data_IF_630931892379
#
_entry.id   IF_630931892379
#
_cell.length_a   1.000
_cell.length_b   1.000
_cell.length_c   1.000
_cell.angle_alpha   90.00
_cell.angle_beta   90.00
_cell.angle_gamma   90.00
#
_symmetry.space_group_name_H-M   'P 1'
#
loop_
_entity.id
_entity.type
_entity.pdbx_description
1 polymer ?
#
# COMPACT_ATOMS: atom_id res chain seq x y z
N UNK A 1 -16.26 24.73 44.16
CA UNK A 1 -15.13 24.45 43.88
C UNK A 1 -15.10 22.87 43.19
N UNK A 2 -16.05 22.86 41.61
CA UNK A 2 -16.04 21.54 41.17
C UNK A 2 -15.00 20.84 40.36
N UNK A 3 -14.65 20.01 40.96
CA UNK A 3 -12.59 19.63 39.97
C UNK A 3 -13.22 18.86 38.88
N UNK A 4 -12.62 19.79 37.68
CA UNK A 4 -12.10 18.90 36.30
C UNK A 4 -11.53 17.74 36.24
N UNK A 5 -12.78 17.34 35.61
CA UNK A 5 -12.55 15.77 34.87
C UNK A 5 -11.88 16.02 33.78
N UNK A 6 -10.55 14.87 33.56
CA UNK A 6 -9.42 15.23 32.61
C UNK A 6 -9.98 14.16 32.01
N UNK A 7 -10.77 14.27 30.66
CA UNK A 7 -11.17 13.34 29.44
C UNK A 7 -9.40 12.89 28.91
N UNK A 8 -8.87 11.28 29.22
CA UNK A 8 -7.84 10.35 28.94
C UNK A 8 -7.94 10.60 27.18
N UNK A 9 -7.30 11.41 26.48
CA UNK A 9 -6.67 10.78 24.85
C UNK A 9 -7.00 9.28 24.39
N UNK A 10 -7.75 8.82 23.81
CA UNK A 10 -7.49 7.39 23.53
C UNK A 10 -7.21 7.30 22.46
N UNK A 11 -5.73 6.36 22.65
CA UNK A 11 -4.83 5.72 21.90
C UNK A 11 -5.12 5.35 20.66
N UNK A 12 -4.98 5.63 19.30
CA UNK A 12 -5.32 5.06 18.12
C UNK A 12 -5.19 3.60 17.82
N UNK A 13 -6.22 2.78 18.08
CA UNK A 13 -5.78 0.94 18.13
C UNK A 13 -5.28 0.70 16.98
N UNK A 14 -4.45 0.58 16.16
CA UNK A 14 -4.08 0.25 14.97
C UNK A 14 -4.57 -1.04 14.61
N UNK A 15 -5.41 -0.76 13.55
CA UNK A 15 -6.41 -2.16 12.83
C UNK A 15 -8.24 -1.65 12.76
N UNK A 16 -8.42 -0.18 12.66
CA UNK A 16 -9.98 0.15 12.63
C UNK A 16 -9.59 -0.83 10.80
N UNK A 17 -11.06 -1.67 11.39
CA UNK A 17 -11.61 -2.32 10.21
C UNK A 17 -12.21 -1.24 9.83
N UNK A 18 -12.04 -0.44 8.42
CA UNK A 18 -13.54 0.19 7.88
C UNK A 18 -14.60 -0.62 7.49
N UNK A 19 -15.42 0.16 8.04
CA UNK A 19 -16.63 0.04 7.71
C UNK A 19 -17.14 0.09 5.88
N UNK A 20 -18.30 -0.51 6.02
CA UNK A 20 -18.22 -0.07 4.11
C UNK A 20 -18.70 1.01 3.93
N UNK A 21 -19.73 2.17 5.07
CA UNK A 21 -20.04 3.11 5.17
C UNK A 21 -18.38 4.37 5.42
N UNK A 22 -17.44 4.26 6.01
CA UNK A 22 -17.02 4.54 6.16
C UNK A 22 -15.59 4.96 4.82
N UNK A 23 -15.57 3.67 3.97
CA UNK A 23 -15.00 3.47 2.75
C UNK A 23 -15.55 3.84 1.95
N UNK A 24 -16.70 4.11 1.77
CA UNK A 24 -17.77 4.92 0.50
C UNK A 24 -17.40 6.40 0.98
N UNK A 25 -17.51 6.99 1.84
CA UNK A 25 -16.99 8.29 2.61
C UNK A 25 -15.65 9.42 2.20
N UNK A 26 -14.90 8.16 2.66
CA UNK A 26 -13.11 8.31 2.80
C UNK A 26 -12.74 7.69 1.30
N UNK A 27 -12.67 6.97 0.36
CA UNK A 27 -12.17 6.29 -0.34
C UNK A 27 -12.31 6.11 -1.97
N UNK A 28 -13.89 6.51 -1.93
CA UNK A 28 -14.29 6.60 -2.97
C UNK A 28 -14.15 7.89 -3.55
N UNK A 29 -13.43 8.98 -4.74
CA UNK A 29 -13.56 10.08 -5.12
C UNK A 29 -13.94 10.31 -6.36
N UNK A 30 -14.66 11.21 -6.37
CA UNK A 30 -15.39 11.71 -7.52
C UNK A 30 -13.94 12.12 -8.59
N UNK A 31 -13.58 11.55 -10.16
CA UNK A 31 -12.82 12.34 -10.79
C UNK A 31 -13.23 12.56 -12.17
N UNK A 32 -13.91 14.03 -12.15
CA UNK A 32 -14.18 14.21 -13.72
C UNK A 32 -13.83 14.34 -15.12
N UNK A 33 -12.23 13.62 -14.68
CA UNK A 33 -11.64 13.55 -15.88
C UNK A 33 -11.20 11.95 -16.15
N UNK A 34 -11.78 11.32 -16.68
CA UNK A 34 -11.51 10.04 -17.21
C UNK A 34 -11.24 10.83 -18.31
N UNK A 35 -10.34 9.45 -19.20
CA UNK A 35 -10.03 9.98 -20.65
C UNK A 35 -11.09 9.38 -21.35
N UNK A 36 -11.59 9.88 -22.62
CA UNK A 36 -12.90 10.07 -23.23
C UNK A 36 -12.75 8.24 -23.93
N UNK A 37 -11.85 7.87 -24.19
CA UNK A 37 -11.54 6.11 -24.81
C UNK A 37 -11.53 5.31 -23.31
N UNK A 38 -11.84 5.40 -21.66
CA UNK A 38 -11.63 4.83 -20.99
C UNK A 38 -13.60 4.34 -20.65
N UNK A 39 -13.47 3.07 -20.74
CA UNK A 39 -14.63 2.50 -20.05
C UNK A 39 -14.60 1.58 -18.89
N UNK A 40 -15.98 1.78 -18.27
CA UNK A 40 -16.01 1.11 -17.16
C UNK A 40 -15.71 -0.47 -16.95
N UNK A 41 -15.17 -0.60 -16.38
CA UNK A 41 -15.22 -2.60 -16.38
C UNK A 41 -15.86 -3.07 -16.09
N UNK A 42 -16.98 -2.25 -14.81
CA UNK A 42 -18.49 -2.92 -14.59
C UNK A 42 -19.55 -3.67 -15.63
N UNK A 43 -19.32 -2.07 -15.91
CA UNK A 43 -20.67 -2.18 -17.13
C UNK A 43 -20.16 -2.50 -18.14
N UNK A 44 -19.31 -1.91 -18.72
CA UNK A 44 -18.44 -1.91 -20.26
C UNK A 44 -19.43 -0.94 -21.08
N UNK A 45 -19.35 0.21 -20.51
CA UNK A 45 -20.11 1.60 -20.74
C UNK A 45 -18.85 2.49 -20.39
N UNK A 46 -18.71 3.92 -22.45
CA UNK A 46 -17.92 4.91 -21.93
C UNK A 46 -18.36 5.70 -20.65
N UNK A 47 -17.34 6.53 -20.02
CA UNK A 47 -18.00 7.61 -19.33
C UNK A 47 -18.39 8.89 -19.46
N UNK A 48 -19.75 9.61 -19.04
CA UNK A 48 -20.24 10.39 -19.61
C UNK A 48 -20.88 11.32 -18.79
N UNK A 49 -21.73 12.47 -19.01
CA UNK A 49 -22.37 13.11 -17.73
C UNK A 49 -23.36 11.94 -17.14
N UNK A 50 -24.02 10.89 -17.89
CA UNK A 50 -25.37 9.94 -17.22
C UNK A 50 -24.09 8.80 -16.64
N UNK A 51 -22.98 8.59 -16.73
CA UNK A 51 -22.06 7.95 -16.27
C UNK A 51 -20.40 8.13 -15.87
N UNK A 52 -20.75 9.19 -14.11
CA UNK A 52 -19.83 9.68 -13.70
C UNK A 52 -18.69 8.84 -13.31
N UNK A 53 -17.60 8.82 -13.68
CA UNK A 53 -16.30 8.35 -12.87
C UNK A 53 -16.12 8.58 -11.89
N UNK A 54 -15.74 7.38 -11.17
CA UNK A 54 -15.05 7.26 -9.46
C UNK A 54 -13.96 6.66 -9.80
N UNK A 55 -13.19 6.82 -8.13
CA UNK A 55 -11.74 6.87 -8.31
C UNK A 55 -11.94 5.64 -6.69
N UNK A 56 -11.11 4.78 -6.41
CA UNK A 56 -11.17 4.39 -5.13
C UNK A 56 -9.62 4.56 -5.16
N UNK A 57 -9.30 4.64 -3.64
CA UNK A 57 -8.14 5.28 -3.24
C UNK A 57 -7.81 4.03 -2.14
N UNK A 58 -7.12 2.99 -2.56
CA UNK A 58 -6.68 2.00 -1.78
C UNK A 58 -5.40 1.58 -1.54
N UNK A 59 -4.35 1.18 -0.92
CA UNK A 59 -3.17 1.08 -1.27
C UNK A 59 -3.29 0.09 -2.36
N UNK A 60 -2.61 0.44 -3.44
CA UNK A 60 -2.27 -0.29 -4.72
C UNK A 60 -3.54 -0.51 -5.32
N UNK A 61 -4.40 0.45 -5.38
CA UNK A 61 -5.12 0.06 -6.10
C UNK A 61 -6.00 1.51 -6.29
N UNK A 62 -5.88 1.60 -7.83
CA UNK A 62 -6.78 3.13 -7.94
C UNK A 62 -7.37 2.58 -9.10
N UNK A 63 -8.08 1.48 -9.21
CA UNK A 63 -9.14 1.57 -10.09
C UNK A 63 -10.42 2.21 -10.30
N UNK A 64 -10.84 2.64 -11.63
CA UNK A 64 -11.70 3.43 -12.05
C UNK A 64 -13.51 2.43 -12.42
N UNK A 65 -14.69 3.52 -12.07
CA UNK A 65 -15.54 2.72 -11.95
C UNK A 65 -16.51 3.73 -12.38
N UNK A 66 -17.57 3.70 -13.30
CA UNK A 66 -19.23 4.11 -13.01
C UNK A 66 -19.60 4.19 -11.38
N UNK A 67 -20.31 5.83 -11.19
CA UNK A 67 -20.39 6.15 -9.61
C UNK A 67 -21.50 4.60 -9.15
N UNK A 68 -22.97 4.82 -10.11
CA UNK A 68 -23.36 4.30 -10.10
C UNK A 68 -23.32 2.59 -10.03
N UNK A 69 -22.36 2.25 -10.60
CA UNK A 69 -21.89 0.50 -10.95
C UNK A 69 -21.48 0.00 -9.38
N UNK A 70 -20.18 0.80 -8.86
CA UNK A 70 -19.88 0.54 -8.31
C UNK A 70 -20.73 0.69 -6.63
N UNK A 71 -21.21 1.60 -6.47
CA UNK A 71 -22.33 1.79 -5.49
C UNK A 71 -23.63 0.36 -5.81
N UNK A 72 -24.05 -0.34 -6.78
CA UNK A 72 -24.51 -1.10 -6.64
C UNK A 72 -23.76 -2.42 -6.53
N UNK A 73 -22.56 -2.50 -6.82
CA UNK A 73 -21.69 -3.63 -6.46
C UNK A 73 -21.21 -3.60 -5.18
N UNK A 74 -20.60 -2.59 -4.28
CA UNK A 74 -20.67 -2.62 -3.45
C UNK A 74 -21.82 -3.07 -2.33
N UNK A 75 -23.34 -2.42 -2.68
CA UNK A 75 -24.27 -2.54 -2.06
C UNK A 75 -24.81 -4.23 -2.35
N UNK A 76 -24.47 -5.24 -3.23
CA UNK A 76 -24.43 -6.28 -3.48
C UNK A 76 -24.18 -7.72 -2.24
N UNK A 77 -25.51 -8.53 -2.38
CA UNK A 77 -25.03 -9.18 -1.36
C UNK A 77 -24.09 -10.59 -1.93
N UNK A 78 -23.02 -10.06 -3.19
CA UNK A 78 -21.90 -10.89 -3.67
C UNK A 78 -20.99 -10.98 -2.68
N UNK A 79 -20.56 -12.34 -2.52
CA UNK A 79 -19.04 -12.58 -1.45
C UNK A 79 -17.83 -11.74 -1.40
N UNK A 80 -18.23 -11.48 -2.68
CA UNK A 80 -16.79 -10.22 -3.12
C UNK A 80 -16.95 -8.95 -3.33
N UNK A 81 -18.10 -8.57 -3.01
CA UNK A 81 -18.35 -7.05 -3.00
C UNK A 81 -17.46 -6.15 -2.10
N UNK A 82 -16.98 -6.37 -1.29
CA UNK A 82 -15.96 -5.84 -0.68
C UNK A 82 -14.22 -6.02 -1.64
N UNK A 83 -14.44 -6.54 -2.09
CA UNK A 83 -12.98 -6.81 -3.23
C UNK A 83 -13.12 -5.64 -4.72
N UNK A 84 -11.93 -5.02 -4.99
CA UNK A 84 -11.85 -4.13 -6.34
C UNK A 84 -12.36 -5.57 -7.70
N UNK A 85 -13.29 -5.12 -8.13
CA UNK A 85 -13.46 -6.41 -9.44
C UNK A 85 -11.92 -6.49 -10.59
N UNK A 86 -11.65 -5.46 -10.47
CA UNK A 86 -10.08 -5.62 -11.37
C UNK A 86 -8.98 -6.26 -11.40
N UNK A 87 -8.52 -5.56 -9.45
CA UNK A 87 -7.42 -6.11 -9.20
C UNK A 87 -7.69 -7.01 -7.73
N UNK A 88 -8.54 -7.24 -7.51
CA UNK A 88 -9.01 -8.63 -6.46
C UNK A 88 -9.12 -7.74 -4.90
N UNK A 89 -8.02 -6.63 -4.81
CA UNK A 89 -7.88 -5.93 -4.11
C UNK A 89 -9.10 -5.91 -2.69
N UNK A 90 -8.79 -5.92 -1.30
CA UNK A 90 -9.78 -6.15 -0.73
C UNK A 90 -9.94 -4.66 -0.11
N UNK A 91 -11.00 -4.09 -0.14
CA UNK A 91 -10.92 -2.80 0.12
C UNK A 91 -11.60 -2.53 1.88
N UNK A 92 -12.72 -3.04 2.41
CA UNK A 92 -13.19 -3.24 3.38
C UNK A 92 -13.14 -4.41 4.08
N UNK A 93 -12.73 -4.87 5.46
CA UNK A 93 -13.26 -5.92 6.08
C UNK A 93 -14.91 -5.91 5.95
N UNK A 94 -15.76 -7.45 5.50
CA UNK A 94 -17.31 -7.32 5.80
C UNK A 94 -17.50 -7.35 7.82
N UNK A 95 -18.01 -6.93 8.31
CA UNK A 95 -18.70 -7.30 9.86
C UNK A 95 -18.89 -8.72 9.75
N UNK A 96 -18.39 -9.95 9.57
CA UNK A 96 -18.92 -11.15 10.10
C UNK A 96 -20.59 -11.09 10.74
N UNK A 97 -21.94 -11.38 9.76
CA UNK A 97 -22.63 -11.83 10.35
C UNK A 97 -22.62 -12.64 11.24
N UNK A 98 -22.72 -11.73 12.54
CA UNK A 98 -23.11 -12.63 13.43
C UNK A 98 -24.44 -13.44 13.37
N UNK A 99 -25.43 -13.23 12.98
CA UNK A 99 -26.42 -14.06 12.47
C UNK A 99 -25.79 -15.29 12.23
N UNK A 100 -25.92 -16.01 13.37
CA UNK A 100 -26.18 -17.38 13.26
C UNK A 100 -25.35 -18.76 14.20
N UNK A 101 -24.73 -18.49 14.78
CA UNK A 101 -23.75 -19.03 16.26
C UNK A 101 -24.89 -19.20 17.22
N UNK A 102 -25.86 -18.54 17.57
CA UNK A 102 -26.36 -18.75 18.31
C UNK A 102 -27.54 -20.11 18.20
N UNK A 103 -27.59 -20.42 17.23
CA UNK A 103 -28.57 -22.09 16.65
C UNK A 103 -27.37 -23.12 16.24
N UNK A 104 -26.71 -23.06 16.37
CA UNK A 104 -25.77 -24.26 16.86
C UNK A 104 -25.62 -24.68 18.21
N UNK A 105 -25.86 -24.67 19.33
CA UNK A 105 -25.92 -25.28 20.84
C UNK A 105 -27.03 -26.09 20.74
N UNK A 106 -27.35 -27.18 19.41
CA UNK A 106 -28.11 -28.28 19.56
C UNK A 106 -27.79 -28.85 18.28
N UNK A 107 -26.20 -28.71 18.41
CA UNK A 107 -25.21 -30.57 17.56
C UNK A 107 -24.22 -30.85 18.18
N UNK A 108 -24.81 -31.27 19.84
CA UNK A 108 -24.29 -32.10 20.40
C UNK A 108 -24.27 -33.82 20.54
N UNK A 109 -25.01 -34.08 19.36
CA UNK A 109 -25.33 -35.51 19.04
C UNK A 109 -25.01 -36.74 17.63
N UNK A 110 -24.06 -35.88 16.62
CA UNK A 110 -24.17 -36.84 15.44
C UNK A 110 -22.53 -36.65 14.82
N UNK A 111 -21.86 -35.95 15.45
CA UNK A 111 -20.47 -36.27 14.67
C UNK A 111 -19.42 -37.36 15.86
N UNK A 112 -19.72 -38.10 15.32
CA UNK A 112 -18.61 -39.53 15.75
C UNK A 112 -19.05 -40.57 14.63
N UNK A 113 -18.64 -40.52 13.52
CA UNK A 113 -18.05 -41.95 13.09
C UNK A 113 -17.40 -41.99 11.88
N UNK A 114 -16.96 -40.98 10.99
CA UNK A 114 -16.32 -40.57 9.91
C UNK A 114 -15.54 -39.56 10.07
N UNK A 115 -14.35 -40.03 10.33
CA UNK A 115 -12.67 -39.23 9.93
C UNK A 115 -12.36 -40.00 8.95
N UNK A 116 -12.31 -40.20 7.60
CA UNK A 116 -11.69 -39.73 6.39
C UNK A 116 -9.98 -38.95 6.29
N UNK A 117 -9.28 -39.76 6.45
CA UNK A 117 -7.99 -38.93 6.49
C UNK A 117 -7.87 -38.10 5.42
N UNK A 118 -8.07 -36.63 5.45
CA UNK A 118 -7.73 -36.00 4.40
C UNK A 118 -6.63 -35.39 4.03
N UNK A 119 -5.77 -35.53 2.99
CA UNK A 119 -4.47 -35.81 2.89
C UNK A 119 -3.98 -34.55 2.49
N UNK A 120 -3.65 -34.20 3.71
CA UNK A 120 -2.78 -32.50 3.63
C UNK A 120 -1.88 -32.09 2.45
N UNK A 121 -2.64 -31.18 1.26
CA UNK A 121 -1.34 -31.27 0.64
C UNK A 121 -0.59 -29.73 1.11
N UNK A 122 0.51 -30.11 0.70
CA UNK A 122 1.86 -29.25 1.62
C UNK A 122 1.40 -28.05 0.30
N UNK A 123 0.76 -26.88 1.13
CA UNK A 123 0.85 -25.22 0.56
C UNK A 123 2.51 -24.87 1.06
N UNK A 124 3.08 -24.52 0.34
CA UNK A 124 4.14 -24.24 0.05
C UNK A 124 4.40 -22.69 0.70
N UNK A 125 4.94 -22.71 1.56
CA UNK A 125 5.04 -21.56 2.79
C UNK A 125 5.76 -20.68 2.01
N UNK A 126 5.61 -19.67 1.55
CA UNK A 126 6.71 -18.35 1.01
C UNK A 126 8.16 -18.16 1.83
N UNK A 127 8.55 -18.21 1.51
CA UNK A 127 10.15 -18.47 1.90
C UNK A 127 10.17 -16.98 2.70
N UNK A 128 10.72 -16.74 4.09
CA UNK A 128 11.03 -15.59 4.64
C UNK A 128 11.73 -14.62 4.03
N UNK A 129 12.74 -15.10 2.72
CA UNK A 129 13.10 -13.65 2.10
C UNK A 129 12.46 -13.16 0.89
N UNK A 130 11.19 -14.43 0.72
CA UNK A 130 10.18 -13.78 -0.47
C UNK A 130 9.59 -12.73 -0.16
N UNK A 131 9.06 -12.81 1.26
CA UNK A 131 8.19 -11.35 1.64
C UNK A 131 9.09 -10.71 2.17
N UNK A 132 10.38 -10.20 2.62
CA UNK A 132 11.04 -8.79 2.29
C UNK A 132 11.72 -8.49 0.98
N UNK A 133 11.46 -9.49 -0.19
CA UNK A 133 11.80 -8.63 -1.41
C UNK A 133 10.56 -8.19 -2.06
N UNK A 134 9.61 -8.60 -1.98
CA UNK A 134 8.41 -7.95 -2.02
C UNK A 134 8.28 -6.33 -1.91
N UNK A 135 8.45 -6.51 0.31
CA UNK A 135 7.93 -5.31 0.70
C UNK A 135 8.65 -4.33 0.25
N UNK A 136 10.33 -4.79 -0.02
CA UNK A 136 11.47 -3.50 -0.87
C UNK A 136 10.92 -3.34 -1.98
N UNK A 137 9.78 -3.94 -3.18
CA UNK A 137 9.77 -3.64 -4.25
C UNK A 137 8.31 -2.40 -4.02
N UNK A 138 7.57 -2.90 -3.33
CA UNK A 138 6.06 -2.02 -2.89
C UNK A 138 6.95 -0.38 -2.50
N UNK A 139 7.55 -0.53 -1.27
CA UNK A 139 8.11 0.87 -1.11
C UNK A 139 8.80 1.67 -2.32
N UNK A 140 9.66 0.99 -3.05
CA UNK A 140 10.37 2.01 -4.54
C UNK A 140 9.38 2.16 -5.08
N UNK A 141 8.06 1.36 -5.31
CA UNK A 141 7.45 1.81 -6.33
C UNK A 141 6.43 2.64 -5.58
N UNK A 142 6.00 2.41 -4.27
CA UNK A 142 5.23 3.95 -3.67
C UNK A 142 5.92 5.47 -3.83
N UNK A 143 7.57 5.35 -3.52
CA UNK A 143 8.04 6.93 -3.45
C UNK A 143 8.39 7.02 -4.85
N UNK A 144 8.09 6.22 -6.33
CA UNK A 144 8.20 6.98 -7.39
C UNK A 144 7.14 7.05 -7.60
N UNK A 145 5.89 6.58 -7.53
CA UNK A 145 4.31 7.46 -7.29
C UNK A 145 4.05 8.50 -6.70
N UNK A 146 5.11 9.11 -5.66
CA UNK A 146 4.60 10.53 -5.16
C UNK A 146 5.48 11.09 -5.67
N UNK A 147 7.27 10.75 -5.92
CA UNK A 147 7.51 12.09 -6.97
C UNK A 147 7.22 12.35 -7.88
N UNK A 148 6.45 11.40 -8.87
CA UNK A 148 5.80 11.54 -10.03
C UNK A 148 4.63 12.65 -10.01
N UNK A 149 4.04 12.53 -8.93
CA UNK A 149 2.72 13.39 -8.71
C UNK A 149 3.13 14.67 -7.92
N UNK A 150 4.34 14.68 -7.11
CA UNK A 150 4.57 16.21 -6.75
C UNK A 150 5.54 16.84 -8.08
N UNK A 151 6.25 16.43 -9.36
CA UNK A 151 6.44 16.77 -10.29
C UNK A 151 4.95 16.98 -11.47
N UNK A 152 4.38 16.67 -11.62
CA UNK A 152 3.03 17.09 -12.21
C UNK A 152 2.16 18.21 -11.50
N UNK A 153 2.69 18.38 -9.88
CA UNK A 153 1.98 19.31 -8.85
C UNK A 153 2.88 20.57 -9.41
N UNK A 154 3.98 20.55 -9.65
CA UNK A 154 4.91 21.62 -9.73
C UNK A 154 4.84 22.29 -11.09
N UNK A 155 4.52 21.09 -12.24
CA UNK A 155 4.09 21.79 -13.34
C UNK A 155 2.55 22.53 -13.68
N UNK A 156 2.10 22.01 -12.83
CA UNK A 156 0.39 23.23 -12.83
C UNK A 156 1.10 24.25 -12.13
N UNK A 157 1.90 24.55 -11.15
CA UNK A 157 1.96 25.80 -10.57
C UNK A 157 2.71 26.47 -11.36
N UNK A 158 3.72 26.26 -12.24
CA UNK A 158 3.96 26.63 -12.79
C UNK A 158 3.04 27.28 -14.44
N UNK A 159 1.94 26.70 -14.60
CA UNK A 159 1.18 26.52 -15.90
C UNK A 159 0.29 28.11 -15.22
N UNK A 160 -0.52 27.44 -13.81
CA UNK A 160 -0.92 28.93 -13.34
C UNK A 160 0.31 30.37 -13.18
N UNK A 161 1.15 30.54 -12.79
CA UNK A 161 2.25 31.33 -12.86
C UNK A 161 2.19 32.31 -14.42
N UNK A 162 1.94 31.21 -15.78
CA UNK A 162 1.75 31.53 -16.72
C UNK A 162 0.60 32.48 -17.31
N UNK A 163 -0.46 31.70 -17.10
CA UNK A 163 -1.38 32.43 -17.05
C UNK A 163 -1.73 33.76 -15.89
N UNK A 164 -1.35 33.96 -14.77
CA UNK A 164 -1.53 35.19 -13.89
C UNK A 164 -0.25 35.97 -14.14
N UNK A 165 0.52 35.38 -15.12
CA UNK A 165 1.48 36.42 -15.68
C UNK A 165 0.73 37.44 -17.34
N UNK A 166 0.31 36.93 -17.32
CA UNK A 166 -0.60 37.14 -18.96
C UNK A 166 -1.90 38.46 -18.58
N UNK A 167 -2.43 37.85 -16.95
CA UNK A 167 -3.52 38.73 -16.85
C UNK A 167 -3.30 39.59 -15.67
N UNK A 168 -3.77 40.89 -16.09
CA UNK A 168 -3.71 42.00 -15.20
C UNK A 168 -4.48 42.33 -14.07
N UNK A 169 -3.85 42.93 -13.29
CA UNK A 169 -4.51 43.56 -11.67
C UNK A 169 -4.32 42.67 -10.81
N UNK A 170 -4.73 41.50 -11.01
CA UNK A 170 -5.75 40.95 -9.73
C UNK A 170 -4.38 39.89 -9.29
N UNK A 171 -3.46 39.74 -9.98
CA UNK A 171 -1.89 38.79 -10.20
C UNK A 171 -1.00 39.14 -9.23
N UNK A 172 -0.62 40.47 -8.51
CA UNK A 172 0.01 41.01 -7.46
C UNK A 172 -0.14 40.65 -6.41
N UNK A 173 -1.50 39.91 -5.80
CA UNK A 173 -1.90 39.45 -4.84
C UNK A 173 -1.70 37.84 -4.57
N UNK A 174 -1.67 37.19 -5.67
CA UNK A 174 -1.56 35.43 -5.85
C UNK A 174 -0.33 35.43 -6.15
N UNK A 175 0.68 36.07 -6.43
CA UNK A 175 1.83 36.10 -7.24
C UNK A 175 2.98 35.19 -5.43
N UNK A 176 2.78 36.12 -4.96
CA UNK A 176 3.44 35.89 -3.19
C UNK A 176 3.01 34.40 -2.92
N UNK A 177 1.71 34.15 -2.63
CA UNK A 177 1.13 32.83 -2.22
C UNK A 177 1.60 31.89 -3.03
N UNK A 178 1.92 31.81 -4.16
CA UNK A 178 1.99 31.14 -4.99
C UNK A 178 3.72 31.02 -5.18
N UNK A 179 4.45 31.97 -5.04
CA UNK A 179 5.70 31.52 -4.73
C UNK A 179 6.17 30.89 -3.57
N UNK A 180 5.31 30.83 -2.54
CA UNK A 180 6.11 30.57 -1.43
C UNK A 180 5.40 28.86 -1.15
N UNK A 181 4.57 28.54 -1.79
CA UNK A 181 3.95 27.38 -2.07
C UNK A 181 4.69 26.62 -2.95
N UNK A 182 5.36 27.07 -3.86
CA UNK A 182 6.19 27.05 -4.84
C UNK A 182 7.47 26.56 -3.82
N UNK A 183 8.30 27.36 -3.26
CA UNK A 183 9.23 27.07 -2.67
C UNK A 183 9.29 26.10 -1.08
N UNK A 184 8.25 26.34 -0.52
CA UNK A 184 7.94 24.82 0.49
C UNK A 184 7.82 23.61 -0.53
N UNK A 185 7.04 23.60 -1.52
CA UNK A 185 7.04 22.26 -2.56
C UNK A 185 8.67 21.88 -2.44
N UNK A 186 9.88 22.94 -3.34
CA UNK A 186 10.93 22.52 -3.59
C UNK A 186 11.71 22.02 -2.25
N UNK A 187 11.32 22.57 -0.77
CA UNK A 187 12.20 22.37 0.56
C UNK A 187 11.63 20.83 1.03
N UNK A 188 10.47 20.02 0.34
CA UNK A 188 10.03 19.03 0.53
C UNK A 188 10.63 18.13 -0.36
N UNK A 189 10.65 18.26 -1.25
CA UNK A 189 11.13 17.49 -2.78
C UNK A 189 12.75 17.22 -2.29
N UNK A 190 13.02 18.20 -2.09
CA UNK A 190 14.90 18.59 -1.71
C UNK A 190 15.09 17.36 -0.16
N UNK A 191 14.24 17.46 0.90
CA UNK A 191 14.21 16.94 2.26
C UNK A 191 14.51 15.29 1.93
N UNK A 192 13.23 14.79 1.10
CA UNK A 192 12.64 13.33 0.19
C UNK A 192 14.00 12.88 -0.68
N UNK A 193 14.36 13.63 -1.24
CA UNK A 193 15.70 13.50 -1.88
C UNK A 193 16.89 12.95 -0.88
N UNK A 194 16.97 13.92 0.04
CA UNK A 194 18.31 13.58 0.28
C UNK A 194 18.16 12.50 1.94
N UNK A 195 17.15 12.56 2.32
CA UNK A 195 16.91 11.26 2.78
C UNK A 195 16.75 9.75 2.42
N UNK A 196 16.46 9.86 1.05
CA UNK A 196 17.10 8.94 -0.28
C UNK A 196 18.28 8.45 -0.35
N UNK A 197 19.37 9.62 -0.43
CA UNK A 197 20.86 9.60 -0.49
C UNK A 197 21.51 8.86 1.03
N UNK A 198 21.11 9.77 2.06
CA UNK A 198 21.13 9.06 3.68
C UNK A 198 21.03 7.61 3.74
N UNK A 199 19.58 7.23 3.51
CA UNK A 199 19.14 5.38 3.18
C UNK A 199 19.90 4.38 2.37
N UNK A 200 20.05 4.85 1.27
CA UNK A 200 21.20 4.31 0.22
C UNK A 200 22.46 3.77 0.52
N UNK A 201 22.77 5.01 1.26
CA UNK A 201 24.55 5.23 1.64
C UNK A 201 24.40 4.64 2.93
N UNK A 202 23.60 5.10 4.15
CA UNK A 202 23.88 3.50 5.22
C UNK A 202 23.77 2.33 4.42
N UNK A 203 22.31 1.93 3.59
CA UNK A 203 22.42 0.49 3.20
C UNK A 203 23.51 -0.34 2.35
N UNK A 204 24.06 0.66 1.87
CA UNK A 204 25.18 0.07 0.86
C UNK A 204 26.85 0.02 1.93
N UNK A 205 27.33 0.97 3.19
CA UNK A 205 27.99 0.46 4.02
C UNK A 205 27.99 -0.64 4.75
N UNK A 206 26.47 -1.29 5.18
CA UNK A 206 26.10 -1.87 5.83
C UNK A 206 26.21 -3.14 5.10
N UNK A 207 26.13 -3.51 3.60
CA UNK A 207 26.22 -4.28 2.81
C UNK A 207 27.72 -4.55 2.70
N UNK A 208 28.53 -3.80 2.23
CA UNK A 208 29.72 -3.47 2.51
C UNK A 208 30.50 -4.45 3.42
N UNK A 209 29.74 -4.23 4.93
CA UNK A 209 30.73 -4.78 6.27
C UNK A 209 29.89 -5.91 6.51
N UNK A 210 29.27 -6.44 6.09
CA UNK A 210 28.79 -7.99 5.80
C UNK A 210 29.08 -8.65 4.94
N UNK A 211 30.00 -8.42 3.80
CA UNK A 211 30.29 -8.57 2.21
C UNK A 211 31.85 -9.51 3.07
N UNK A 212 32.75 -7.53 3.91
CA UNK A 212 33.68 -8.03 4.20
C UNK A 212 34.03 -9.14 5.62
N UNK A 213 32.59 -9.36 6.08
CA UNK A 213 32.35 -10.95 6.84
C UNK A 213 32.34 -11.83 6.52
N UNK A 214 32.05 -11.99 5.59
CA UNK A 214 31.54 -13.46 5.22
C UNK A 214 32.89 -13.93 4.02
N UNK A 215 33.71 -12.75 3.28
CA UNK A 215 35.13 -13.17 3.20
C UNK A 215 36.13 -13.58 4.11
N UNK A 216 35.93 -12.94 5.67
CA UNK A 216 36.96 -13.17 6.63
C UNK A 216 36.36 -14.97 7.06
N UNK A 217 35.49 -14.75 7.18
CA UNK A 217 34.78 -16.48 7.26
C UNK A 217 34.93 -17.22 6.24
N UNK A 218 34.97 -17.04 4.86
CA UNK A 218 35.36 -17.99 3.77
C UNK A 218 37.09 -18.17 4.38
N UNK A 219 37.67 -17.12 4.76
CA UNK A 219 39.69 -17.06 4.74
C UNK A 219 39.83 -18.14 5.73
N UNK A 220 39.02 -17.76 6.62
CA UNK A 220 38.64 -19.25 8.22
C UNK A 220 38.40 -20.39 8.20
N UNK A 221 37.39 -20.55 6.88
CA UNK A 221 36.98 -22.40 6.79
C UNK A 221 38.56 -22.54 5.65
N UNK A 222 39.03 -22.04 4.28
CA UNK A 222 40.29 -22.37 4.07
C UNK A 222 41.64 -22.77 4.74
N UNK A 223 41.62 -21.96 5.51
CA UNK A 223 42.60 -22.40 6.86
C UNK A 223 42.42 -23.63 7.01
N UNK A 224 41.05 -23.65 8.22
CA UNK A 224 40.73 -25.14 9.03
C UNK A 224 41.11 -26.56 7.75
N UNK A 225 40.88 -25.85 6.58
CA UNK A 225 41.26 -26.84 5.29
C UNK A 225 41.99 -27.26 5.12
N UNK A 226 43.23 -26.56 5.12
CA UNK A 226 44.62 -26.65 5.08
C UNK A 226 45.13 -27.14 6.10
N UNK A 227 45.25 -27.45 7.13
CA UNK A 227 45.30 -28.44 8.75
C UNK A 227 45.03 -29.69 8.46
N UNK A 228 43.70 -29.92 7.92
CA UNK A 228 43.35 -31.48 7.41
C UNK A 228 44.16 -32.05 6.67
N UNK A 229 44.98 -31.76 6.15
CA UNK A 229 45.78 -32.61 5.12
C UNK A 229 47.15 -32.98 5.68
N UNK A 230 47.50 -33.03 6.76
CA UNK A 230 48.36 -33.20 7.92
C UNK A 230 48.83 -34.94 7.89
N UNK A 231 49.16 -35.57 6.19
CA UNK A 231 49.95 -36.84 6.55
C UNK A 231 49.26 -38.08 7.49
N UNK A 232 47.96 -38.66 7.47
CA UNK A 232 48.13 -39.96 8.33
C UNK A 232 48.74 -40.84 7.71
N UNK A 233 50.42 -41.30 7.31
CA UNK A 233 50.71 -42.62 6.61
C UNK A 233 51.95 -42.44 7.32
N UNK A 234 52.41 -42.94 8.42
CA UNK A 234 53.33 -43.17 8.79
C UNK A 234 53.84 -43.73 9.96
N UNK A 235 53.00 -45.37 10.30
CA UNK A 235 52.72 -45.95 11.23
C UNK A 235 52.72 -47.50 10.78
N UNK A 236 53.17 -47.84 10.14
CA UNK A 236 53.35 -49.54 9.96
C UNK A 236 54.84 -49.65 9.85
#
# INVERSE_FOLDING_TARGET
MPLSSSTTPSSPTKNSIDTLEHFKTTKIVPLPTASPDEICCICQEQYDESHEAVTVLVKNCYHRFGQDCLERYLNSKSRQSNTCPQCRQVWYTREPATADLENTLSIDSWIAEDLSPFQARPESRPTTHQIRQTLRQDEAFALGMVNSHLGEALEHLNRVRDILSDGGTYASDIIPVLKTVERQAREIHEGLQHQQDVHVSASSRECSRLLGDIRRLQARIAEADSEFDSDPLDLW
#
